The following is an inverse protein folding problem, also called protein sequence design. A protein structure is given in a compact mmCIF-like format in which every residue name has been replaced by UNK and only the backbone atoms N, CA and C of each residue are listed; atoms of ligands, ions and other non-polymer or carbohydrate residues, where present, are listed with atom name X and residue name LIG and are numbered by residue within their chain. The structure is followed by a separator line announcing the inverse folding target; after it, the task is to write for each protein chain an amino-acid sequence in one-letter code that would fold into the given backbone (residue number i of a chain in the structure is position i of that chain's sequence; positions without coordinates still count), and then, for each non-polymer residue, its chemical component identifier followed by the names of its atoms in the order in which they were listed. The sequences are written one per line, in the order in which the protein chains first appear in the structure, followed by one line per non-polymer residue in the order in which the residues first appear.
data_IF_324440377332
#
_entry.id   IF_324440377332
#
_cell.length_a   1.000
_cell.length_b   1.000
_cell.length_c   1.000
_cell.angle_alpha   90.00
_cell.angle_beta   90.00
_cell.angle_gamma   90.00
#
_symmetry.space_group_name_H-M   'P 1'
#
loop_
_entity.id
_entity.type
_entity.pdbx_description
1 polymer ?
#
# COMPACT_ATOMS: atom_id res chain seq x y z
N UNK A 1 -13.65 11.22 23.14
CA UNK A 1 -14.38 10.26 22.48
C UNK A 1 -13.80 9.69 21.25
N UNK A 2 -13.69 8.69 21.04
CA UNK A 2 -13.28 8.48 19.62
C UNK A 2 -13.99 7.00 19.19
N UNK A 3 -14.87 7.96 17.83
CA UNK A 3 -15.73 6.73 17.22
C UNK A 3 -14.80 5.74 16.46
N UNK A 4 -15.15 5.06 17.32
CA UNK A 4 -14.53 3.32 16.58
C UNK A 4 -15.10 2.83 15.85
N UNK A 5 -14.97 2.86 14.79
CA UNK A 5 -15.70 2.37 13.76
C UNK A 5 -14.33 1.84 12.66
N UNK A 6 -14.98 0.37 13.29
CA UNK A 6 -13.87 -0.96 12.71
C UNK A 6 -15.12 -1.46 11.27
N UNK A 7 -14.19 -1.01 10.17
CA UNK A 7 -14.97 -0.86 8.94
C UNK A 7 -14.61 -2.59 8.55
N UNK A 8 -15.46 -3.90 8.57
CA UNK A 8 -15.19 -4.99 8.44
C UNK A 8 -14.89 -6.24 9.25
N UNK A 9 -15.65 -6.88 9.59
CA UNK A 9 -15.59 -7.77 10.49
C UNK A 9 -14.34 -8.88 10.39
N UNK A 10 -13.50 -8.87 11.64
CA UNK A 10 -12.08 -8.98 11.96
C UNK A 10 -10.78 -8.95 11.05
N UNK A 11 -10.44 -7.69 11.78
CA UNK A 11 -9.11 -6.95 11.26
C UNK A 11 -8.40 -6.01 12.20
N UNK A 12 -7.49 -6.48 13.41
CA UNK A 12 -6.98 -5.62 14.47
C UNK A 12 -6.49 -4.41 13.74
N UNK A 13 -5.48 -4.44 12.61
CA UNK A 13 -5.20 -3.30 11.69
C UNK A 13 -5.62 -1.87 11.52
N UNK A 14 -7.10 -1.73 11.77
CA UNK A 14 -7.80 -0.76 11.04
C UNK A 14 -7.20 0.81 12.02
N UNK A 15 -6.90 1.71 11.31
CA UNK A 15 -6.48 3.18 12.08
C UNK A 15 -7.78 3.29 12.70
N UNK A 16 -7.84 4.31 13.82
CA UNK A 16 -9.42 4.64 14.42
C UNK A 16 -9.10 6.36 13.61
N UNK A 17 -10.72 6.81 13.33
CA UNK A 17 -10.88 7.68 12.25
C UNK A 17 -12.26 8.98 13.16
N UNK A 18 -11.79 10.02 13.43
CA UNK A 18 -12.99 10.79 13.89
C UNK A 18 -13.41 12.47 13.08
N UNK A 19 -15.09 12.64 12.67
CA UNK A 19 -14.53 13.79 11.67
C UNK A 19 -15.67 14.39 12.54
N UNK A 20 -15.26 16.05 12.30
CA UNK A 20 -16.16 17.21 12.76
C UNK A 20 -16.80 17.63 11.46
N UNK A 21 -17.96 18.72 11.89
CA UNK A 21 -18.35 20.11 10.95
C UNK A 21 -19.30 19.07 9.68
N UNK A 22 -18.09 18.16 8.85
CA UNK A 22 -19.28 17.21 8.11
C UNK A 22 -18.53 16.20 7.81
N UNK A 23 -19.35 14.63 8.16
CA UNK A 23 -18.81 13.16 7.99
C UNK A 23 -18.56 12.82 7.02
N UNK A 24 -17.60 12.66 6.60
CA UNK A 24 -17.17 11.88 5.24
C UNK A 24 -17.75 9.89 4.30
N UNK A 25 -18.82 9.73 4.37
CA UNK A 25 -19.11 8.61 3.83
C UNK A 25 -18.35 7.71 2.92
N UNK A 26 -17.42 6.82 3.70
CA UNK A 26 -16.04 5.82 2.66
C UNK A 26 -17.01 4.97 1.72
N UNK A 27 -18.18 4.55 2.03
CA UNK A 27 -19.30 3.95 1.11
C UNK A 27 -19.72 4.86 -0.20
N UNK A 28 -19.59 5.90 -0.18
CA UNK A 28 -20.15 6.44 -1.45
C UNK A 28 -19.02 7.33 -1.95
N UNK A 29 -17.68 8.03 -1.28
CA UNK A 29 -16.55 8.81 -1.06
C UNK A 29 -17.28 10.48 -1.15
N UNK A 30 -18.44 10.28 -0.83
CA UNK A 30 -18.96 12.14 -0.46
C UNK A 30 -19.36 12.18 0.74
N UNK A 31 -19.59 13.62 1.21
CA UNK A 31 -19.33 14.17 2.69
C UNK A 31 -21.23 14.22 2.62
N UNK A 32 -21.47 14.38 3.91
CA UNK A 32 -22.82 13.73 4.34
C UNK A 32 -23.92 15.56 3.69
N UNK A 33 -24.83 15.52 3.44
CA UNK A 33 -25.51 16.25 3.41
C UNK A 33 -25.66 17.52 4.62
N UNK A 34 -25.82 16.90 5.48
CA UNK A 34 -26.10 17.52 6.75
C UNK A 34 -24.81 17.32 7.81
N UNK A 35 -24.77 18.96 8.44
CA UNK A 35 -23.66 18.97 9.34
C UNK A 35 -23.57 17.33 10.35
N UNK A 36 -23.01 16.87 10.50
CA UNK A 36 -22.53 16.20 11.74
C UNK A 36 -22.19 16.70 13.02
N UNK A 37 -22.97 16.04 14.10
CA UNK A 37 -22.62 16.39 15.36
C UNK A 37 -22.92 17.70 15.68
N UNK A 38 -23.95 18.39 15.76
CA UNK A 38 -24.14 19.74 15.41
C UNK A 38 -22.80 20.73 14.44
N UNK A 39 -22.42 20.49 13.50
CA UNK A 39 -22.01 20.61 12.48
C UNK A 39 -20.59 21.82 12.97
N UNK A 40 -20.18 21.91 13.95
CA UNK A 40 -18.89 22.93 14.30
C UNK A 40 -17.92 21.96 14.33
N UNK A 41 -16.29 22.15 13.96
CA UNK A 41 -15.45 21.76 14.01
C UNK A 41 -15.15 22.32 15.96
N UNK A 42 -14.50 21.79 16.77
CA UNK A 42 -14.54 22.22 18.04
C UNK A 42 -13.86 23.63 18.11
N UNK A 43 -14.07 24.43 19.27
CA UNK A 43 -13.13 25.92 19.31
C UNK A 43 -11.75 25.35 19.64
N UNK A 44 -10.90 24.40 20.26
CA UNK A 44 -9.71 23.74 20.27
C UNK A 44 -8.89 23.96 19.14
N UNK A 45 -9.53 24.19 18.05
CA UNK A 45 -8.57 23.99 17.21
C UNK A 45 -8.62 25.33 16.26
N UNK A 46 -9.49 26.39 16.75
CA UNK A 46 -9.88 27.60 16.29
C UNK A 46 -8.68 28.68 16.17
N UNK A 47 -7.47 28.45 17.60
CA UNK A 47 -6.35 29.05 17.22
C UNK A 47 -5.28 28.48 15.93
N UNK A 48 -5.66 27.30 15.27
CA UNK A 48 -4.34 26.44 14.64
C UNK A 48 -5.47 27.14 13.18
N UNK A 49 -6.90 27.27 13.22
CA UNK A 49 -7.44 27.92 11.80
C UNK A 49 -6.93 29.34 11.90
N UNK A 50 -7.12 29.50 12.56
CA UNK A 50 -7.07 31.18 12.45
C UNK A 50 -5.87 31.73 12.14
N UNK A 51 -4.38 30.88 12.76
CA UNK A 51 -2.75 30.78 12.22
C UNK A 51 -2.93 30.50 10.78
N UNK A 52 -3.46 29.97 10.55
CA UNK A 52 -3.61 29.16 9.21
C UNK A 52 -4.42 30.17 7.73
N UNK A 53 -5.50 31.09 8.66
CA UNK A 53 -5.89 31.67 7.55
C UNK A 53 -4.97 33.31 7.71
N UNK A 54 -4.40 33.54 8.83
CA UNK A 54 -3.41 34.55 8.94
C UNK A 54 -2.14 34.93 7.88
N UNK A 55 -1.84 33.42 7.95
CA UNK A 55 -0.31 32.88 7.40
C UNK A 55 -0.89 33.02 5.66
N UNK A 56 -2.05 33.18 5.34
CA UNK A 56 -2.64 33.08 3.70
C UNK A 56 -2.27 31.45 3.68
N UNK A 57 -1.96 30.42 4.32
CA UNK A 57 -2.45 28.90 3.89
C UNK A 57 -3.54 27.99 3.76
N UNK A 58 -4.55 29.41 4.18
CA UNK A 58 -5.87 28.56 3.42
C UNK A 58 -6.04 30.37 3.56
N UNK A 59 -7.38 30.26 2.37
CA UNK A 59 -8.36 31.38 1.95
C UNK A 59 -9.35 32.16 2.66
N UNK A 60 -9.51 30.62 2.98
CA UNK A 60 -10.94 30.33 3.76
C UNK A 60 -11.40 29.39 5.04
N UNK A 61 -11.83 29.63 5.85
CA UNK A 61 -12.56 28.62 7.09
C UNK A 61 -12.71 27.53 6.48
N UNK A 62 -12.08 26.36 6.92
CA UNK A 62 -12.35 25.10 6.89
C UNK A 62 -13.89 24.29 7.64
N UNK A 63 -14.59 24.10 7.66
CA UNK A 63 -15.93 23.60 7.51
C UNK A 63 -15.87 21.83 8.03
N UNK A 64 -14.59 21.22 7.36
CA UNK A 64 -14.72 19.72 7.67
C UNK A 64 -13.17 19.63 8.43
N UNK A 65 -13.21 18.99 9.40
CA UNK A 65 -12.13 18.32 10.20
C UNK A 65 -12.09 16.42 10.03
N UNK A 66 -11.04 15.65 9.94
CA UNK A 66 -10.65 14.48 9.90
C UNK A 66 -9.44 14.12 10.88
N UNK A 67 -10.05 13.78 11.97
CA UNK A 67 -8.85 13.22 12.54
C UNK A 67 -8.60 11.45 12.35
N UNK A 68 -7.11 11.08 11.79
CA UNK A 68 -7.12 10.09 11.89
C UNK A 68 -5.37 10.11 12.91
N UNK A 69 -5.92 8.68 13.79
CA UNK A 69 -4.85 8.23 14.40
C UNK A 69 -3.99 6.51 13.68
N UNK A 70 -2.43 6.72 13.93
CA UNK A 70 -2.15 5.65 13.76
C UNK A 70 -1.17 4.93 14.18
N UNK A 71 -1.30 4.07 14.76
CA UNK A 71 -0.30 3.01 15.20
C UNK A 71 0.75 2.55 14.15
N UNK A 72 2.31 1.68 14.89
CA UNK A 72 3.18 1.23 14.10
C UNK A 72 2.46 0.57 13.16
N UNK A 73 2.69 0.60 11.99
CA UNK A 73 2.42 -0.84 10.83
C UNK A 73 1.23 -0.57 10.23
N UNK A 74 0.12 0.80 10.59
CA UNK A 74 -0.94 1.35 10.34
C UNK A 74 -0.67 2.04 8.81
N UNK A 75 -1.57 2.31 8.08
CA UNK A 75 -1.44 2.81 6.47
C UNK A 75 -3.20 3.85 6.17
N UNK A 76 -3.05 4.38 5.24
CA UNK A 76 -3.71 4.55 4.28
C UNK A 76 -3.63 4.23 2.89
N UNK A 77 -4.34 4.00 2.22
CA UNK A 77 -4.03 3.26 0.85
C UNK A 77 -4.46 4.92 0.05
N UNK A 78 -3.17 4.74 -1.51
CA UNK A 78 -3.09 5.91 -1.99
C UNK A 78 -4.53 5.68 -3.00
N UNK A 79 -4.47 7.30 -2.61
CA UNK A 79 -6.29 8.00 -2.91
C UNK A 79 -5.98 9.20 -3.38
N UNK A 80 -7.02 10.09 -4.16
CA UNK A 80 -7.15 11.25 -4.57
C UNK A 80 -8.62 11.45 -3.62
N UNK A 81 -8.63 12.62 -3.02
CA UNK A 81 -9.82 13.58 -2.23
C UNK A 81 -10.58 13.94 -3.11
N UNK A 82 -11.87 13.12 -2.94
CA UNK A 82 -13.15 13.29 -3.56
C UNK A 82 -13.07 15.20 -4.25
N UNK A 83 -13.35 15.03 -5.34
CA UNK A 83 -13.00 16.48 -6.26
C UNK A 83 -14.74 17.06 -6.13
N UNK A 84 -15.46 16.38 -5.93
CA UNK A 84 -16.92 16.80 -5.65
C UNK A 84 -17.28 17.26 -3.91
N UNK A 85 -16.12 16.45 -3.10
CA UNK A 85 -16.71 16.88 -1.89
C UNK A 85 -16.01 17.64 -1.23
N UNK A 86 -15.02 18.16 -1.61
CA UNK A 86 -14.10 19.38 -1.07
C UNK A 86 -13.49 20.46 -2.17
N UNK A 87 -13.58 21.60 -2.05
CA UNK A 87 -12.95 22.61 -2.41
C UNK A 87 -11.35 22.55 -2.65
N UNK A 88 -10.78 23.31 -3.11
CA UNK A 88 -9.10 22.99 -3.34
C UNK A 88 -8.31 23.11 -2.30
N UNK A 89 -8.24 23.93 -1.12
CA UNK A 89 -6.99 24.24 0.14
C UNK A 89 -7.78 22.71 1.02
N UNK A 90 -6.51 21.38 0.80
CA UNK A 90 -6.21 20.74 1.75
C UNK A 90 -5.00 21.16 2.82
N UNK A 91 -5.83 21.46 4.19
CA UNK A 91 -4.21 21.19 5.13
C UNK A 91 -4.21 19.89 6.13
N UNK A 92 -3.10 18.99 6.06
CA UNK A 92 -3.06 17.98 7.37
C UNK A 92 -1.86 18.26 8.03
N UNK A 93 -2.05 18.21 9.85
CA UNK A 93 -1.01 18.76 10.34
C UNK A 93 -0.54 17.68 11.09
N UNK A 94 0.45 17.36 10.94
CA UNK A 94 1.26 16.06 11.85
C UNK A 94 1.56 16.05 13.32
N UNK A 95 0.72 15.16 14.16
CA UNK A 95 1.20 14.89 15.54
C UNK A 95 1.76 13.72 15.89
N UNK A 96 2.75 13.81 17.15
CA UNK A 96 3.02 13.03 17.95
C UNK A 96 4.30 12.33 17.28
N UNK A 97 4.21 11.64 15.68
CA UNK A 97 5.29 10.71 15.10
C UNK A 97 5.31 11.42 13.63
N UNK A 98 6.47 11.78 12.98
CA UNK A 98 7.35 11.59 11.88
C UNK A 98 6.27 10.74 11.23
N UNK A 99 6.03 10.71 9.80
CA UNK A 99 5.46 9.66 8.47
C UNK A 99 6.03 10.12 7.31
N UNK A 100 6.73 9.09 7.12
CA UNK A 100 6.88 8.56 5.28
C UNK A 100 5.23 8.86 4.87
N UNK A 101 5.28 9.55 3.63
CA UNK A 101 3.72 9.65 2.72
C UNK A 101 4.65 9.90 1.62
N UNK A 102 3.86 8.74 1.03
CA UNK A 102 3.78 8.17 -0.93
C UNK A 102 2.83 8.90 -1.80
N UNK A 103 3.48 9.82 -2.87
CA UNK A 103 2.80 10.33 -3.71
C UNK A 103 2.63 9.62 -4.97
N UNK A 104 1.58 9.98 -6.11
CA UNK A 104 2.24 9.56 -7.39
C UNK A 104 1.16 9.92 -7.90
N UNK A 105 1.82 10.52 -9.03
CA UNK A 105 0.57 11.09 -10.25
C UNK A 105 -0.43 10.15 -10.74
N UNK A 106 -1.70 10.10 -10.81
CA UNK A 106 -2.79 9.79 -11.21
C UNK A 106 -2.71 8.46 -12.51
N UNK A 107 -2.12 9.57 -13.73
CA UNK A 107 -1.54 9.02 -14.76
C UNK A 107 -0.50 7.89 -14.74
N UNK A 108 0.61 8.38 -13.65
CA UNK A 108 1.86 8.08 -13.93
C UNK A 108 2.12 6.95 -12.44
N UNK A 109 1.37 6.38 -12.00
CA UNK A 109 1.37 5.59 -10.37
C UNK A 109 2.70 4.61 -9.93
N UNK A 110 3.16 4.04 -11.26
CA UNK A 110 4.24 3.49 -10.99
C UNK A 110 5.34 4.41 -10.32
N UNK A 111 5.23 5.91 -10.51
CA UNK A 111 6.39 6.53 -10.29
C UNK A 111 5.79 7.22 -9.24
N UNK A 112 6.67 6.73 -7.95
CA UNK A 112 6.09 7.08 -6.57
C UNK A 112 7.10 8.56 -5.96
N UNK A 113 6.87 9.41 -5.24
CA UNK A 113 7.56 10.68 -4.33
C UNK A 113 7.25 10.18 -2.95
N UNK A 114 7.98 9.84 -2.04
CA UNK A 114 8.08 10.10 -1.00
C UNK A 114 8.10 11.14 -0.19
N UNK A 115 7.49 12.14 0.55
CA UNK A 115 7.22 12.89 1.01
C UNK A 115 7.30 12.66 2.50
N UNK A 116 8.43 13.09 3.30
CA UNK A 116 8.70 12.91 4.77
C UNK A 116 7.51 14.14 5.19
N UNK A 117 6.73 14.15 6.60
CA UNK A 117 5.94 14.46 7.58
C UNK A 117 6.43 14.96 8.48
N UNK A 118 7.82 15.55 9.15
CA UNK A 118 7.87 15.53 10.57
C UNK A 118 6.54 15.76 11.58
N UNK A 119 6.93 15.48 12.49
CA UNK A 119 5.58 15.64 13.56
C UNK A 119 5.78 17.57 13.79
N UNK A 120 4.82 18.39 14.23
CA UNK A 120 4.47 19.23 14.16
C UNK A 120 4.70 20.33 12.99
N UNK A 121 4.48 19.54 11.51
CA UNK A 121 4.34 20.00 10.15
C UNK A 121 2.78 20.19 9.88
N UNK A 122 2.40 21.13 8.88
CA UNK A 122 1.81 20.86 8.15
C UNK A 122 1.94 20.88 6.78
N UNK A 123 1.49 19.54 6.16
CA UNK A 123 1.12 18.95 5.07
C UNK A 123 -0.05 20.07 4.19
N UNK A 124 0.35 21.15 2.97
CA UNK A 124 -0.84 21.48 2.05
C UNK A 124 -0.79 21.10 0.84
N UNK A 125 -2.07 20.49 0.86
CA UNK A 125 -2.36 20.36 -0.82
C UNK A 125 -3.03 21.19 -1.89
N UNK A 126 -3.01 21.98 -2.48
CA UNK A 126 -3.81 22.99 -3.41
C UNK A 126 -3.03 22.33 -5.13
N UNK A 127 -3.97 22.97 -6.27
CA UNK A 127 -4.10 22.86 -7.48
C UNK A 127 -3.39 21.36 -7.93
N UNK A 128 -2.82 20.85 -8.58
CA UNK A 128 -1.85 19.74 -8.84
C UNK A 128 -1.89 18.75 -7.61
N UNK A 129 -1.13 19.02 -6.83
CA UNK A 129 -1.09 18.05 -5.65
C UNK A 129 -2.04 17.28 -4.73
N UNK A 130 -3.03 18.67 -4.91
CA UNK A 130 -4.94 18.01 -4.70
C UNK A 130 -5.43 17.23 -5.66
N UNK A 131 -5.46 17.31 -6.74
CA UNK A 131 -6.67 17.09 -7.75
C UNK A 131 -5.76 16.20 -8.47
N UNK A 132 -4.63 16.17 -9.11
CA UNK A 132 -4.32 14.74 -9.44
C UNK A 132 -3.27 14.13 -9.11
N UNK A 133 -2.54 13.94 -7.66
CA UNK A 133 -1.82 13.61 -7.12
C UNK A 133 -2.84 12.42 -6.20
N UNK A 134 -2.36 11.01 -6.73
CA UNK A 134 -2.97 10.02 -4.98
C UNK A 134 -1.52 10.02 -4.12
N UNK A 135 -2.11 9.96 -2.72
CA UNK A 135 -1.52 10.05 -1.73
C UNK A 135 -1.59 9.20 -1.03
N UNK A 136 -0.71 8.73 -0.47
CA UNK A 136 -0.99 7.50 1.05
C UNK A 136 -0.27 7.16 1.49
N UNK A 137 -0.22 6.32 2.76
CA UNK A 137 0.72 6.09 4.20
C UNK A 137 0.50 4.38 3.98
N UNK A 138 2.05 3.67 3.40
CA UNK A 138 1.87 2.85 3.14
C UNK A 138 2.23 1.78 4.80
N UNK A 139 1.68 0.71 5.01
CA UNK A 139 1.47 -0.13 6.23
C UNK A 139 3.31 -0.58 6.72
N UNK A 140 3.72 -0.08 7.51
CA UNK A 140 5.02 -0.47 7.85
C UNK A 140 5.66 0.09 8.81
N UNK A 141 6.29 -0.23 9.78
CA UNK A 141 7.01 0.06 10.93
C UNK A 141 8.32 0.94 10.92
N UNK A 142 8.70 1.24 10.05
CA UNK A 142 9.92 1.80 9.94
C UNK A 142 10.12 2.94 8.12
N UNK A 143 10.42 4.25 8.90
CA UNK A 143 10.91 4.94 7.26
C UNK A 143 12.51 5.42 7.26
N UNK A 144 12.55 4.80 5.97
CA UNK A 144 14.26 5.48 5.74
C UNK A 144 13.93 6.99 4.86
N UNK A 145 14.85 7.32 5.74
CA UNK A 145 15.09 8.96 5.23
C UNK A 145 16.51 9.44 5.37
N UNK A 146 16.19 9.97 4.09
CA UNK A 146 17.62 10.63 3.97
C UNK A 146 17.90 11.93 4.39
N UNK A 147 19.19 11.87 4.39
CA UNK A 147 19.35 13.08 5.66
C UNK A 147 20.34 14.09 4.65
N UNK A 148 19.89 15.06 4.37
CA UNK A 148 20.70 16.40 3.73
C UNK A 148 22.00 15.98 4.36
N UNK A 149 23.00 16.89 3.41
CA UNK A 149 24.51 16.79 4.27
C UNK A 149 24.20 18.01 5.14
N UNK A 150 24.64 17.67 5.82
CA UNK A 150 24.72 19.01 7.42
C UNK A 150 26.12 19.84 6.16
N UNK A 151 26.24 20.70 6.43
CA UNK A 151 26.82 21.84 6.03
C UNK A 151 28.46 22.11 6.41
N UNK A 152 28.82 20.65 6.52
CA UNK A 152 29.97 20.18 6.62
C UNK A 152 30.75 20.50 5.76
N UNK A 153 31.64 21.66 5.52
CA UNK A 153 32.72 22.04 5.26
C UNK A 153 34.00 21.24 4.13
N UNK A 154 33.35 19.89 4.77
CA UNK A 154 34.33 18.84 4.26
C UNK A 154 34.06 18.18 3.21
N UNK A 155 34.81 18.15 1.82
CA UNK A 155 34.77 17.47 0.36
C UNK A 155 34.17 16.45 1.18
N UNK A 156 32.68 15.76 0.55
CA UNK A 156 32.26 14.43 0.32
C UNK A 156 32.65 13.95 -0.19
N UNK A 157 33.17 12.90 -0.32
CA UNK A 157 34.25 11.69 -0.99
C UNK A 157 32.82 10.88 -2.26
N UNK A 158 33.66 10.21 -2.62
CA UNK A 158 32.63 9.60 -3.83
C UNK A 158 31.96 8.73 -3.26
N UNK A 159 31.74 8.05 -2.26
CA UNK A 159 30.79 7.25 -1.75
C UNK A 159 29.58 8.29 -1.37
N UNK A 160 29.66 9.06 -0.71
CA UNK A 160 28.72 9.72 -0.34
C UNK A 160 27.54 10.73 -1.38
N UNK A 161 28.23 10.46 -2.06
CA UNK A 161 27.78 11.43 -3.83
C UNK A 161 26.91 10.50 -4.47
N UNK A 162 27.37 8.81 -3.96
CA UNK A 162 26.62 7.57 -4.66
C UNK A 162 25.15 7.71 -3.91
N UNK A 163 25.68 7.34 -2.43
CA UNK A 163 24.55 7.25 -0.88
C UNK A 163 24.90 7.89 -0.67
N UNK A 164 23.72 8.97 -0.29
CA UNK A 164 23.71 9.49 0.66
C UNK A 164 23.04 8.91 2.20
N UNK A 165 23.44 9.69 2.58
CA UNK A 165 23.37 9.10 3.95
C UNK A 165 22.21 9.21 4.98
N UNK A 166 21.19 8.12 4.98
CA UNK A 166 20.57 7.17 5.40
C UNK A 166 19.95 7.57 7.21
N UNK A 167 18.70 7.60 7.56
CA UNK A 167 18.36 7.20 9.03
C UNK A 167 16.81 6.11 8.83
N UNK A 168 17.20 5.06 9.06
CA UNK A 168 16.12 4.55 9.44
C UNK A 168 14.97 4.89 11.26
N UNK A 169 13.90 5.69 10.67
CA UNK A 169 13.06 6.27 11.60
C UNK A 169 11.93 5.24 11.56
N UNK A 170 12.40 4.61 13.50
CA UNK A 170 10.78 3.87 13.99
C UNK A 170 9.43 4.78 13.84
N UNK A 171 8.80 4.43 13.18
CA UNK A 171 7.28 4.90 13.49
C UNK A 171 6.29 4.77 14.72
N UNK A 172 6.02 6.17 15.72
CA UNK A 172 5.43 5.66 16.56
C UNK A 172 3.88 6.25 16.40
N UNK A 173 3.20 6.13 17.64
CA UNK A 173 1.68 6.64 17.73
C UNK A 173 1.78 7.97 17.17
N UNK A 174 1.38 8.51 15.64
CA UNK A 174 0.72 9.51 14.72
C UNK A 174 -0.51 10.25 14.44
N UNK A 175 -0.85 10.70 15.32
CA UNK A 175 -2.56 11.82 14.85
C UNK A 175 -2.15 13.03 14.10
N UNK A 176 -3.19 12.65 12.50
CA UNK A 176 -3.17 13.84 11.56
C UNK A 176 -4.39 14.70 11.96
N UNK A 177 -4.44 15.76 11.82
CA UNK A 177 -5.58 16.91 11.81
C UNK A 177 -5.61 17.30 10.05
N UNK A 178 -6.88 17.11 9.82
CA UNK A 178 -7.13 17.37 8.01
C UNK A 178 -8.41 18.06 7.93
N UNK A 179 -7.43 19.52 7.84
CA UNK A 179 -9.05 20.45 7.69
C UNK A 179 -8.89 20.60 6.16
N UNK A 180 -10.32 20.94 5.72
CA UNK A 180 -10.82 20.82 4.47
C UNK A 180 -12.29 21.96 4.41
N UNK A 181 -12.46 22.52 3.29
CA UNK A 181 -13.75 22.99 2.87
C UNK A 181 -15.01 22.26 2.05
N UNK A 182 -16.23 22.04 2.46
CA UNK A 182 -16.94 20.81 1.68
C UNK A 182 -17.45 22.05 0.53
N UNK A 183 -17.22 21.62 -0.35
CA UNK A 183 -17.76 21.79 -1.85
C UNK A 183 -19.64 22.25 -1.80
N UNK A 184 -19.78 22.92 -1.47
CA UNK A 184 -21.40 22.55 -1.73
C UNK A 184 -22.23 22.16 -2.83
N UNK A 185 -21.39 23.42 -4.14
CA UNK A 185 -21.98 22.47 -5.41
C UNK A 185 -21.02 21.22 -5.86
N UNK A 186 -22.04 20.32 -6.10
CA UNK A 186 -21.61 19.54 -7.36
C UNK A 186 -20.79 19.60 -8.41
N UNK A 187 -20.50 20.37 -8.40
CA UNK A 187 -19.87 20.83 -9.77
C UNK A 187 -17.96 21.10 -9.37
N UNK A 188 -17.64 20.52 -10.15
CA UNK A 188 -15.69 20.46 -10.67
C UNK A 188 -15.25 20.54 -11.76
N UNK A 189 -14.70 21.86 -12.56
CA UNK A 189 -13.93 22.43 -13.66
C UNK A 189 -12.53 22.26 -13.30
N UNK A 190 -11.96 21.45 -12.57
CA UNK A 190 -10.69 21.44 -12.30
C UNK A 190 -10.07 21.30 -13.69
N UNK A 191 -8.75 21.19 -13.99
CA UNK A 191 -7.71 20.65 -14.88
C UNK A 191 -7.33 19.82 -14.99
N UNK A 192 -8.06 18.17 -14.11
CA UNK A 192 -7.67 17.12 -14.29
C UNK A 192 -9.02 16.09 -14.29
N UNK A 193 -9.70 16.58 -15.43
CA UNK A 193 -10.59 15.22 -15.69
C UNK A 193 -10.60 14.36 -15.23
N UNK A 194 -9.23 13.21 -15.35
CA UNK A 194 -8.92 12.11 -15.28
C UNK A 194 -9.73 11.56 -13.59
N UNK A 195 -8.89 11.97 -12.98
CA UNK A 195 -9.10 11.62 -11.23
C UNK A 195 -10.13 12.55 -11.22
N UNK A 196 -11.36 13.38 -11.59
CA UNK A 196 -12.58 13.93 -11.20
C UNK A 196 -13.40 13.73 -11.38
N UNK A 197 -14.18 13.10 -10.10
CA UNK A 197 -15.46 12.31 -9.90
C UNK A 197 -16.63 12.70 -10.72
N UNK A 198 -16.51 14.25 -11.20
CA UNK A 198 -18.16 15.18 -11.17
C UNK A 198 -17.56 15.28 -13.02
N UNK A 199 -16.32 15.14 -13.58
CA UNK A 199 -16.30 15.36 -15.12
C UNK A 199 -15.90 13.99 -15.84
N UNK A 200 -15.47 13.08 -14.84
CA UNK A 200 -15.40 11.15 -15.48
C UNK A 200 -16.64 10.74 -15.16
N UNK A 201 -17.77 11.18 -16.60
CA UNK A 201 -18.70 10.23 -16.73
C UNK A 201 -18.47 8.72 -16.32
N UNK A 202 -20.17 7.99 -15.26
CA UNK A 202 -20.00 6.94 -14.61
C UNK A 202 -19.55 6.22 -15.80
N UNK A 203 -18.56 5.74 -16.06
CA UNK A 203 -18.04 4.57 -16.51
C UNK A 203 -19.12 3.65 -15.49
N UNK A 204 -20.28 3.43 -15.92
CA UNK A 204 -21.07 2.60 -14.96
C UNK A 204 -20.32 2.14 -13.62
N UNK A 205 -20.46 1.97 -12.60
CA UNK A 205 -19.70 1.41 -11.32
C UNK A 205 -20.84 0.07 -11.47
N UNK A 206 -19.72 -0.81 -11.84
CA UNK A 206 -20.45 -2.38 -11.94
C UNK A 206 -20.34 -3.13 -9.97
N UNK A 207 -20.79 -1.65 -9.40
CA UNK A 207 -21.44 -2.18 -7.92
C UNK A 207 -22.23 -3.07 -8.07
N UNK A 208 -23.44 -2.55 -9.26
CA UNK A 208 -24.49 -3.85 -8.91
C UNK A 208 -24.15 -4.96 -9.86
N UNK A 209 -23.12 -4.83 -10.87
CA UNK A 209 -22.93 -5.87 -11.56
C UNK A 209 -21.90 -6.80 -10.91
N UNK A 210 -20.98 -6.17 -9.82
CA UNK A 210 -20.31 -7.61 -9.02
C UNK A 210 -20.68 -7.93 -8.25
N UNK A 211 -21.79 -7.26 -7.46
CA UNK A 211 -22.63 -7.49 -6.49
C UNK A 211 -23.23 -8.75 -7.11
N UNK A 212 -23.66 -8.45 -8.00
CA UNK A 212 -24.61 -9.53 -8.79
C UNK A 212 -23.83 -10.66 -9.14
N UNK A 213 -23.05 -10.31 -10.02
CA UNK A 213 -21.32 -11.09 -10.45
C UNK A 213 -21.77 -12.30 -9.00
N UNK A 214 -21.06 -11.58 -7.94
CA UNK A 214 -20.63 -12.44 -7.28
C UNK A 214 -22.07 -13.19 -6.22
N UNK A 215 -23.37 -12.69 -6.03
CA UNK A 215 -24.23 -13.28 -6.13
C UNK A 215 -25.14 -14.68 -6.53
N UNK A 216 -25.26 -14.25 -8.15
CA UNK A 216 -24.47 -15.21 -9.26
C UNK A 216 -23.48 -16.44 -8.87
N UNK A 217 -22.73 -16.16 -8.76
CA UNK A 217 -21.82 -16.89 -8.80
C UNK A 217 -21.08 -17.56 -7.75
N UNK A 218 -21.72 -17.16 -6.17
CA UNK A 218 -22.24 -17.71 -5.43
C UNK A 218 -23.28 -19.01 -5.40
N UNK A 219 -24.52 -18.37 -5.96
CA UNK A 219 -25.50 -19.39 -6.06
C UNK A 219 -24.96 -20.58 -7.60
N UNK A 220 -24.13 -20.18 -8.50
CA UNK A 220 -23.41 -21.20 -9.05
C UNK A 220 -22.84 -22.01 -8.56
N UNK A 221 -21.87 -21.49 -7.55
CA UNK A 221 -21.30 -22.36 -6.78
C UNK A 221 -21.61 -23.56 -6.00
N UNK A 222 -23.04 -23.24 -5.79
CA UNK A 222 -23.77 -23.98 -4.99
C UNK A 222 -24.81 -24.97 -5.76
N UNK A 223 -24.58 -24.91 -7.02
CA UNK A 223 -25.69 -25.71 -7.68
C UNK A 223 -24.60 -26.67 -8.87
N UNK A 224 -24.72 -28.03 -8.53
CA UNK A 224 -23.89 -28.95 -9.57
C UNK A 224 -22.38 -28.67 -9.47
N UNK A 225 -21.46 -29.88 -9.25
CA UNK A 225 -20.10 -29.82 -9.29
C UNK A 225 -19.44 -29.24 -10.32
N UNK A 226 -19.89 -29.61 -11.58
CA UNK A 226 -19.14 -29.99 -12.59
C UNK A 226 -18.94 -28.13 -13.49
N UNK A 227 -20.25 -27.42 -13.22
CA UNK A 227 -20.83 -26.11 -13.72
C UNK A 227 -19.65 -25.07 -12.73
N UNK A 228 -19.40 -25.68 -11.33
CA UNK A 228 -18.64 -25.01 -10.70
C UNK A 228 -17.46 -24.45 -10.67
N UNK A 229 -16.66 -25.72 -11.04
CA UNK A 229 -15.58 -26.29 -11.74
C UNK A 229 -14.92 -25.68 -13.15
N UNK A 230 -15.81 -25.57 -13.81
CA UNK A 230 -15.59 -24.65 -15.22
C UNK A 230 -15.38 -23.22 -14.75
N UNK A 231 -16.01 -23.11 -14.10
CA UNK A 231 -16.56 -21.48 -13.44
C UNK A 231 -14.95 -21.10 -12.79
N UNK A 232 -14.91 -21.74 -11.58
CA UNK A 232 -13.69 -21.88 -10.85
C UNK A 232 -12.41 -21.50 -11.94
N UNK A 233 -12.23 -22.48 -12.85
CA UNK A 233 -11.13 -22.74 -13.38
C UNK A 233 -10.73 -21.15 -14.51
N UNK A 234 -12.33 -20.69 -14.86
CA UNK A 234 -11.73 -19.57 -15.97
C UNK A 234 -11.68 -18.25 -14.86
N UNK A 235 -12.07 -18.26 -13.59
CA UNK A 235 -12.09 -16.98 -12.53
C UNK A 235 -10.17 -17.02 -12.54
N UNK A 236 -9.74 -18.59 -12.22
CA UNK A 236 -8.51 -19.40 -11.69
C UNK A 236 -7.76 -18.08 -12.88
N UNK A 237 -7.99 -18.33 -14.62
CA UNK A 237 -6.80 -17.90 -15.46
C UNK A 237 -7.31 -16.40 -15.79
N UNK A 238 -8.27 -15.65 -15.62
CA UNK A 238 -8.71 -14.74 -15.76
C UNK A 238 -8.19 -13.46 -14.32
N UNK A 239 -7.90 -13.71 -13.63
CA UNK A 239 -7.69 -13.15 -12.19
C UNK A 239 -6.25 -13.27 -11.83
N UNK A 240 -5.74 -14.95 -12.09
CA UNK A 240 -4.38 -15.63 -11.02
C UNK A 240 -3.57 -15.56 -12.18
N UNK A 241 -4.02 -16.46 -13.08
CA UNK A 241 -3.11 -16.35 -14.90
C UNK A 241 -2.50 -15.19 -15.35
N UNK A 242 -3.55 -14.67 -16.01
CA UNK A 242 -3.46 -13.23 -16.71
C UNK A 242 -2.98 -12.22 -15.71
N UNK A 243 -2.91 -12.51 -14.65
CA UNK A 243 -2.10 -11.41 -14.12
C UNK A 243 -0.79 -11.56 -13.92
N UNK A 244 -0.51 -12.97 -13.43
CA UNK A 244 1.34 -13.32 -13.25
C UNK A 244 1.82 -13.33 -14.73
N UNK A 245 0.93 -13.65 -15.58
CA UNK A 245 1.67 -13.11 -17.37
C UNK A 245 1.80 -11.81 -17.49
N UNK A 246 1.01 -11.38 -17.00
CA UNK A 246 1.10 -9.61 -17.32
C UNK A 246 2.22 -9.27 -16.22
N UNK A 247 2.29 -9.73 -14.59
CA UNK A 247 3.40 -9.49 -13.58
C UNK A 247 4.55 -9.82 -13.69
N UNK A 248 4.86 -10.85 -14.37
CA UNK A 248 5.83 -11.68 -13.78
C UNK A 248 7.28 -10.83 -13.53
N UNK A 249 7.61 -9.93 -14.59
CA UNK A 249 8.87 -9.18 -14.35
C UNK A 249 9.05 -8.49 -13.36
N UNK A 250 8.15 -7.90 -13.09
CA UNK A 250 7.62 -6.99 -11.31
C UNK A 250 7.96 -7.58 -10.41
N UNK A 251 7.00 -8.64 -10.49
CA UNK A 251 6.97 -9.64 -9.18
C UNK A 251 8.43 -10.37 -9.00
N UNK A 252 8.78 -10.86 -10.49
CA UNK A 252 10.49 -10.95 -10.10
C UNK A 252 11.40 -10.19 -9.24
N UNK A 253 11.19 -8.84 -9.64
CA UNK A 253 12.55 -7.86 -9.27
C UNK A 253 11.85 -7.86 -7.54
N UNK A 254 10.59 -8.00 -7.40
CA UNK A 254 10.43 -7.52 -5.94
C UNK A 254 10.19 -8.36 -4.96
N UNK A 255 10.46 -9.52 -5.43
CA UNK A 255 9.84 -10.75 -4.54
C UNK A 255 11.57 -11.82 -4.45
N UNK A 256 12.56 -11.16 -4.73
CA UNK A 256 13.67 -11.94 -5.72
C UNK A 256 14.43 -13.14 -4.07
N UNK A 257 14.14 -12.56 -2.72
CA UNK A 257 14.82 -13.16 -1.84
C UNK A 257 14.82 -14.47 -1.52
N UNK A 258 14.89 -15.21 -0.71
CA UNK A 258 14.30 -16.42 -0.27
C UNK A 258 13.98 -16.36 1.59
N UNK A 259 13.18 -16.89 1.94
CA UNK A 259 13.31 -17.08 3.29
C UNK A 259 14.25 -17.55 3.90
N UNK A 260 14.95 -16.65 4.95
CA UNK A 260 16.39 -17.63 5.54
C UNK A 260 15.89 -19.10 5.94
N UNK A 261 14.78 -19.19 6.84
CA UNK A 261 14.57 -20.80 7.17
C UNK A 261 14.19 -21.90 6.13
N UNK A 262 13.61 -21.70 5.24
CA UNK A 262 13.80 -22.30 3.96
C UNK A 262 14.39 -22.36 3.28
N UNK A 263 15.36 -21.52 2.92
CA UNK A 263 16.72 -21.72 2.49
C UNK A 263 17.71 -22.47 3.10
N UNK A 264 17.90 -22.66 4.92
CA UNK A 264 18.52 -23.48 5.48
C UNK A 264 17.74 -24.77 5.07
N UNK A 265 16.22 -24.77 5.66
CA UNK A 265 15.75 -26.02 5.69
C UNK A 265 16.20 -26.76 3.35
N UNK A 266 16.43 -26.29 2.36
CA UNK A 266 16.76 -26.73 1.03
C UNK A 266 18.56 -26.82 0.88
N UNK A 267 19.02 -26.71 2.58
CA UNK A 267 20.57 -27.00 2.36
C UNK A 267 20.71 -28.65 2.33
N UNK A 268 21.83 -29.39 1.71
CA UNK A 268 21.78 -30.64 1.92
C UNK A 268 22.68 -30.81 3.69
N UNK A 269 22.13 -31.89 4.26
CA UNK A 269 22.57 -32.57 5.48
C UNK A 269 23.58 -32.55 5.77
N UNK A 270 24.96 -32.04 6.48
CA UNK A 270 25.53 -32.68 6.77
C UNK A 270 25.71 -33.49 8.23
N UNK A 271 26.43 -34.79 7.98
CA UNK A 271 26.73 -35.25 9.65
C UNK A 271 27.63 -34.53 10.34
N UNK A 272 27.00 -34.31 11.99
CA UNK A 272 27.55 -33.33 12.51
C UNK A 272 27.43 -31.92 13.04
N UNK A 273 26.41 -31.37 12.37
CA UNK A 273 26.33 -29.69 12.12
C UNK A 273 25.11 -29.57 13.46
N UNK A 274 25.67 -30.44 14.79
CA UNK A 274 24.60 -30.24 16.38
C UNK A 274 25.79 -30.96 17.33
N UNK A 275 26.13 -30.16 18.19
CA UNK A 275 26.88 -30.73 19.59
C UNK A 275 26.87 -32.04 19.58
N UNK A 276 25.66 -32.19 19.93
CA UNK A 276 25.38 -34.18 20.35
C UNK A 276 25.36 -35.10 18.75
N UNK A 277 25.45 -34.83 17.47
CA UNK A 277 25.08 -35.53 16.45
C UNK A 277 23.62 -36.04 16.01
N UNK A 278 22.64 -35.53 16.86
CA UNK A 278 21.66 -36.18 17.34
C UNK A 278 20.49 -35.85 15.89
N UNK A 279 20.52 -36.24 14.74
CA UNK A 279 19.86 -36.25 13.49
C UNK A 279 18.24 -35.74 14.05
N UNK A 280 17.84 -34.57 13.34
CA UNK A 280 16.43 -33.87 13.84
C UNK A 280 15.84 -33.89 12.24
N UNK A 281 14.65 -34.47 12.14
CA UNK A 281 13.59 -34.28 11.01
C UNK A 281 13.56 -33.25 10.15
N UNK A 282 14.19 -31.75 10.83
CA UNK A 282 14.04 -30.47 10.26
C UNK A 282 15.21 -29.87 9.63
N UNK A 283 16.52 -30.51 9.42
CA UNK A 283 17.95 -30.05 9.87
C UNK A 283 18.61 -30.47 7.86
N UNK A 284 17.55 -29.84 6.97
CA UNK A 284 17.90 -29.95 5.58
C UNK A 284 17.44 -31.16 4.79
N UNK A 285 17.91 -31.19 3.36
CA UNK A 285 17.74 -32.69 2.80
C UNK A 285 18.77 -33.59 2.08
N UNK A 286 18.54 -34.62 1.74
CA UNK A 286 19.40 -35.55 1.89
C UNK A 286 19.62 -35.54 0.16
N UNK A 287 20.89 -36.34 -0.15
CA UNK A 287 21.40 -36.17 -1.49
C UNK A 287 20.57 -36.89 -2.31
N UNK A 288 19.52 -38.01 -2.02
CA UNK A 288 19.26 -39.07 -2.84
C UNK A 288 17.93 -38.51 -2.86
N UNK A 289 17.52 -37.16 -2.45
CA UNK A 289 15.81 -36.70 -2.56
C UNK A 289 16.03 -36.39 -3.82
N UNK A 290 14.76 -36.36 -4.34
CA UNK A 290 14.16 -35.78 -5.58
C UNK A 290 13.31 -34.25 -5.14
N UNK A 291 13.42 -32.38 -5.41
CA UNK A 291 12.94 -31.82 -4.67
C UNK A 291 11.39 -31.28 -5.84
N UNK A 292 10.67 -31.41 -5.51
CA UNK A 292 9.31 -30.77 -6.54
C UNK A 292 8.39 -29.30 -6.16
N UNK A 293 9.12 -28.57 -6.82
CA UNK A 293 8.42 -27.07 -6.72
C UNK A 293 7.17 -26.72 -7.10
N UNK A 294 6.09 -26.95 -6.64
CA UNK A 294 4.95 -26.39 -6.88
C UNK A 294 4.24 -25.51 -6.98
N UNK A 295 4.38 -24.39 -8.14
CA UNK A 295 4.00 -22.86 -8.06
C UNK A 295 5.31 -22.10 -7.66
N UNK A 296 6.87 -22.67 -8.32
CA UNK A 296 8.03 -22.37 -7.88
C UNK A 296 7.90 -20.72 -8.56
N UNK A 297 7.34 -20.66 -9.32
CA UNK A 297 7.22 -18.79 -9.99
C UNK A 297 8.44 -18.38 -10.38
N UNK A 298 9.21 -17.59 -10.06
CA UNK A 298 10.78 -17.04 -10.28
C UNK A 298 11.76 -18.09 -9.84
N UNK A 299 11.60 -19.25 -9.50
CA UNK A 299 12.16 -20.04 -8.94
C UNK A 299 13.68 -19.77 -8.00
N UNK A 300 13.03 -18.62 -7.12
CA UNK A 300 14.08 -18.05 -6.16
C UNK A 300 14.22 -19.47 -4.91
N UNK A 301 13.13 -20.21 -4.67
CA UNK A 301 13.79 -21.36 -4.18
C UNK A 301 14.81 -22.87 -4.62
N UNK A 302 14.48 -22.80 -5.71
CA UNK A 302 15.30 -23.85 -6.46
C UNK A 302 16.54 -23.22 -6.99
N UNK A 303 17.20 -21.79 -6.67
CA UNK A 303 18.71 -21.41 -6.46
C UNK A 303 19.16 -21.86 -5.29
N UNK A 304 18.20 -22.02 -4.06
CA UNK A 304 18.74 -22.81 -2.71
C UNK A 304 19.03 -24.21 -2.85
N UNK A 305 18.65 -24.54 -3.58
CA UNK A 305 18.78 -26.26 -4.04
C UNK A 305 20.14 -26.82 -4.11
N UNK A 306 21.10 -27.62 -3.14
CA UNK A 306 22.73 -27.48 -4.03
C UNK A 306 22.55 -28.14 -5.33
N UNK A 307 23.43 -27.88 -5.74
CA UNK A 307 23.48 -28.40 -7.66
C UNK A 307 24.07 -30.47 -7.50
N UNK A 308 23.83 -30.76 -6.58
CA UNK A 308 24.00 -32.45 -6.12
C UNK A 308 22.67 -33.23 -5.87
N UNK A 309 21.81 -32.26 -5.60
CA UNK A 309 20.30 -32.70 -5.67
C UNK A 309 19.99 -32.03 -6.70
N UNK A 310 18.69 -33.11 -7.32
CA UNK A 310 17.69 -32.54 -8.43
C UNK A 310 16.65 -32.30 -7.64
N UNK A 311 16.47 -31.17 -8.71
CA UNK A 311 15.53 -30.42 -8.17
C UNK A 311 14.43 -29.95 -9.46
N UNK A 312 13.06 -30.49 -9.65
CA UNK A 312 11.87 -30.04 -11.13
C UNK A 312 10.48 -28.69 -10.33
N UNK A 313 11.15 -27.13 -10.83
CA UNK A 313 10.35 -26.34 -10.60
C UNK A 313 9.12 -26.33 -12.16
N UNK A 314 8.03 -26.50 -11.24
CA UNK A 314 6.83 -26.43 -12.29
C UNK A 314 5.43 -24.75 -11.88
N UNK A 315 5.12 -24.04 -12.51
CA UNK A 315 4.55 -23.68 -12.40
C UNK A 315 3.30 -23.18 -13.28
N UNK A 316 2.06 -22.68 -13.30
CA UNK A 316 0.91 -22.73 -14.42
C UNK A 316 1.25 -20.80 -14.91
N UNK A 317 2.29 -20.01 -14.54
CA UNK A 317 2.68 -19.10 -15.34
C UNK A 317 3.66 -19.41 -16.43
N UNK A 318 3.62 -19.16 -17.64
CA UNK A 318 4.65 -18.95 -18.55
C UNK A 318 5.92 -18.32 -18.45
N UNK A 319 5.18 -16.99 -18.11
CA UNK A 319 6.49 -15.57 -18.10
C UNK A 319 7.11 -15.69 -16.40
N UNK A 320 6.57 -16.47 -15.70
CA UNK A 320 7.04 -16.91 -14.19
C UNK A 320 8.30 -18.00 -14.82
N UNK A 321 7.78 -18.84 -15.57
CA UNK A 321 9.16 -19.71 -15.80
C UNK A 321 10.25 -19.34 -16.40
N UNK A 322 9.99 -18.35 -17.16
CA UNK A 322 10.89 -17.65 -17.95
C UNK A 322 12.00 -16.93 -17.27
N UNK A 323 11.43 -15.83 -15.94
CA UNK A 323 12.04 -15.53 -15.17
C UNK A 323 12.67 -16.34 -14.47
N UNK A 324 12.27 -17.52 -14.27
CA UNK A 324 12.97 -18.93 -13.20
C UNK A 324 14.12 -19.01 -14.06
N UNK A 325 14.52 -18.73 -15.63
CA UNK A 325 15.16 -19.66 -16.18
C UNK A 325 16.01 -18.96 -16.96
N UNK A 326 15.61 -17.43 -16.84
CA UNK A 326 16.88 -16.45 -16.77
C UNK A 326 17.76 -15.83 -15.80
N UNK A 327 17.19 -16.25 -14.43
CA UNK A 327 17.19 -16.19 -13.39
C UNK A 327 18.63 -17.15 -12.79
N UNK A 328 18.44 -18.29 -13.71
CA UNK A 328 19.47 -19.86 -13.40
C UNK A 328 18.92 -20.24 -12.18
N UNK A 329 19.13 -21.51 -11.64
CA UNK A 329 19.35 -22.84 -10.82
C UNK A 329 20.85 -22.38 -9.65
N UNK A 330 21.84 -22.40 -11.08
CA UNK A 330 23.51 -21.94 -10.44
C UNK A 330 23.56 -21.29 -11.51
N UNK A 331 25.17 -20.83 -11.43
CA UNK A 331 25.80 -20.02 -12.22
C UNK A 331 26.78 -20.26 -13.38
N UNK A 332 26.54 -21.55 -13.86
CA UNK A 332 26.62 -23.03 -14.51
C UNK A 332 25.54 -23.73 -15.09
N UNK A 333 24.66 -23.28 -15.64
CA UNK A 333 23.59 -24.54 -16.06
C UNK A 333 23.11 -23.14 -17.39
#
# INVERSE_FOLDING_TARGET
HWEQRIYGKKNPMKRRVQHYGFRFNYETNTTDLEPYKGGVIPEIFQPMINRMLELGIISKQPDQLTINEYMPGQGILSHVDTHSAFEDEIVSVSLGSDCGMEFCLFSEQKKKIGVYLPRCSALVLTGESRYAWKHGITKKNFDHVICKPQDTTKEAGIEHKLFPETILCKRERRISLTFRRVRKQKECNCAWPGPCDVQVQPKHKKAGAAKQITENLVNILNENSERSEELGRKLEREHVVEFYETAAAHFSRTRHSPWPNISRFLTVRKPGDNENNEFHDYDGIDEDMLIGDIGCGNGKYLRCIPSSVTAIGTDISNNLLVQSRELGTHNHD
#
